data_IF_944099069748
#
_entry.id   IF_944099069748
#
_cell.length_a   1.000
_cell.length_b   1.000
_cell.length_c   1.000
_cell.angle_alpha   90.00
_cell.angle_beta   90.00
_cell.angle_gamma   90.00
#
_symmetry.space_group_name_H-M   'P 1'
#
loop_
_entity.id
_entity.type
_entity.pdbx_description
1 polymer ?
#
# COMPACT_ATOMS: atom_id res chain seq x y z
N UNK A 1 6.52 23.44 23.01
CA UNK A 1 7.45 22.12 22.32
C UNK A 1 6.21 21.09 22.74
N UNK A 2 5.25 20.77 24.21
CA UNK A 2 4.46 19.58 23.97
C UNK A 2 3.40 19.46 22.51
N UNK A 3 2.78 20.21 21.94
CA UNK A 3 1.97 20.45 20.67
C UNK A 3 2.73 19.84 19.75
N UNK A 4 4.22 19.72 18.97
CA UNK A 4 4.68 19.41 18.04
C UNK A 4 5.07 18.02 18.59
N UNK A 5 5.59 17.99 19.51
CA UNK A 5 5.69 16.16 19.78
C UNK A 5 4.15 15.35 19.51
N UNK A 6 3.49 15.87 20.20
CA UNK A 6 1.85 15.63 19.97
C UNK A 6 1.40 15.25 18.60
N UNK A 7 2.02 16.42 17.86
CA UNK A 7 1.45 16.26 16.41
C UNK A 7 2.12 14.91 15.72
N UNK A 8 3.22 14.92 16.28
CA UNK A 8 4.53 13.92 15.19
C UNK A 8 3.66 12.92 15.86
N UNK A 9 3.73 12.31 17.24
CA UNK A 9 2.74 11.15 17.69
C UNK A 9 2.06 10.36 16.73
N UNK A 10 0.46 11.44 16.51
CA UNK A 10 -0.65 11.31 16.27
C UNK A 10 -0.38 11.23 14.25
N UNK A 11 0.47 11.81 14.09
CA UNK A 11 0.99 11.52 12.42
C UNK A 11 1.88 10.51 12.29
N UNK A 12 2.46 9.76 13.05
CA UNK A 12 3.33 8.64 12.80
C UNK A 12 2.09 7.56 12.95
N UNK A 13 0.95 7.40 14.08
CA UNK A 13 0.27 6.62 14.20
C UNK A 13 -0.69 6.47 13.16
N UNK A 14 -1.35 7.66 12.37
CA UNK A 14 -1.96 7.52 11.18
C UNK A 14 -1.02 6.77 10.29
N UNK A 15 0.18 7.37 10.36
CA UNK A 15 1.04 6.43 9.10
C UNK A 15 1.56 4.89 9.45
N UNK A 16 1.08 4.43 10.64
CA UNK A 16 1.08 3.00 10.49
C UNK A 16 -0.03 2.58 10.34
N UNK A 17 -1.20 3.19 11.09
CA UNK A 17 -2.46 2.38 10.49
C UNK A 17 -2.82 2.68 8.83
N UNK A 18 -2.11 3.06 8.21
CA UNK A 18 -2.13 3.20 6.60
C UNK A 18 -1.14 2.16 6.18
N UNK A 19 -0.10 2.06 6.42
CA UNK A 19 1.30 1.60 5.98
C UNK A 19 1.33 -0.14 6.62
N UNK A 20 1.19 -0.35 7.85
CA UNK A 20 0.41 -2.03 7.76
C UNK A 20 -0.47 -2.78 7.39
N UNK A 21 -1.85 -2.14 7.33
CA UNK A 21 -3.08 -2.72 6.19
C UNK A 21 -2.31 -3.13 5.02
N UNK A 22 -1.68 -1.59 4.16
CA UNK A 22 -1.10 -1.88 3.30
C UNK A 22 -0.47 -3.29 2.91
N UNK A 23 0.75 -3.34 3.91
CA UNK A 23 1.76 -4.16 4.02
C UNK A 23 1.02 -6.03 4.00
N UNK A 24 -0.04 -5.85 4.51
CA UNK A 24 -0.24 -7.00 5.23
C UNK A 24 -1.23 -7.54 3.70
N UNK A 25 -2.08 -6.38 3.06
CA UNK A 25 -2.49 -7.13 2.03
C UNK A 25 -1.50 -7.15 0.81
N UNK A 26 -0.80 -6.64 0.67
CA UNK A 26 0.13 -6.54 -0.50
C UNK A 26 0.69 -8.57 0.16
N UNK A 27 1.16 -8.89 1.12
CA UNK A 27 1.45 -10.02 1.74
C UNK A 27 0.43 -11.10 1.66
N UNK A 28 -0.90 -10.90 1.25
CA UNK A 28 -1.65 -11.61 1.21
C UNK A 28 -2.34 -11.78 -0.10
N UNK A 29 -1.54 -11.11 -1.39
CA UNK A 29 -1.98 -11.28 -2.65
C UNK A 29 -1.00 -11.75 -3.15
N UNK A 30 0.30 -11.87 -2.94
CA UNK A 30 1.85 -12.18 -3.30
C UNK A 30 2.10 -13.87 -2.54
N UNK A 31 0.72 -14.57 -1.48
CA UNK A 31 0.52 -15.76 -0.81
C UNK A 31 1.33 -15.95 0.04
N UNK A 32 1.87 -15.12 0.72
CA UNK A 32 3.12 -14.88 2.10
C UNK A 32 1.91 -15.20 3.08
N UNK A 33 0.49 -14.58 3.34
CA UNK A 33 -0.08 -15.08 3.88
C UNK A 33 -2.03 -15.37 3.51
N UNK A 34 -2.32 -16.25 4.56
CA UNK A 34 -3.48 -16.60 4.08
C UNK A 34 -4.94 -15.71 3.81
N UNK A 35 -5.60 -15.45 2.78
CA UNK A 35 -6.71 -14.10 3.07
C UNK A 35 -7.74 -14.17 1.41
N UNK A 36 -6.26 -14.00 0.78
CA UNK A 36 -6.54 -13.69 -1.00
C UNK A 36 -7.47 -15.07 -1.23
N UNK A 37 -8.43 -14.46 -1.94
CA UNK A 37 -8.57 -15.48 -2.95
C UNK A 37 -8.19 -15.54 -4.50
N UNK A 38 -7.51 -16.49 -5.00
CA UNK A 38 -7.01 -16.51 -6.07
C UNK A 38 -7.44 -17.24 -7.01
N UNK A 39 -7.71 -16.81 -8.24
CA UNK A 39 -8.68 -16.78 -9.18
C UNK A 39 -7.59 -16.82 -10.57
N UNK A 40 -7.76 -17.86 -11.58
CA UNK A 40 -6.99 -17.88 -13.11
C UNK A 40 -8.56 -17.32 -13.43
N UNK A 41 -8.03 -15.91 -14.17
CA UNK A 41 -8.82 -15.82 -15.54
C UNK A 41 -8.15 -14.96 -16.57
N UNK A 42 -8.69 -15.20 -17.58
CA UNK A 42 -8.06 -14.30 -18.89
C UNK A 42 -8.17 -13.14 -18.87
N UNK A 43 -7.01 -12.60 -20.07
CA UNK A 43 -7.01 -11.02 -19.86
C UNK A 43 -8.14 -11.10 -21.28
N UNK A 44 -8.83 -9.95 -20.98
CA UNK A 44 -10.09 -9.68 -21.83
C UNK A 44 -9.91 -8.41 -22.46
N UNK A 45 -8.79 -7.31 -21.66
CA UNK A 45 -8.68 -6.00 -22.12
C UNK A 45 -7.93 -5.57 -21.63
N UNK A 46 -7.06 -4.49 -22.61
CA UNK A 46 -6.29 -3.60 -21.74
C UNK A 46 -5.88 -1.98 -22.30
N UNK A 47 -5.62 -1.19 -21.46
CA UNK A 47 -5.66 0.01 -22.11
C UNK A 47 -4.44 1.32 -21.74
N UNK A 48 -4.35 2.06 -22.05
CA UNK A 48 -3.55 3.16 -21.56
C UNK A 48 -4.48 4.21 -21.17
N UNK A 49 -4.58 4.63 -19.72
CA UNK A 49 -5.17 6.05 -19.66
C UNK A 49 -4.12 6.77 -19.15
N UNK A 50 -4.51 8.69 -19.99
CA UNK A 50 -3.34 9.48 -19.53
C UNK A 50 -3.82 10.19 -18.11
N UNK A 51 -3.14 9.95 -17.03
CA UNK A 51 -3.02 10.56 -15.94
C UNK A 51 -2.25 11.67 -15.86
N UNK A 52 -2.37 13.02 -14.55
CA UNK A 52 -1.72 13.51 -14.62
C UNK A 52 -0.84 13.79 -14.63
N UNK A 53 -0.19 15.21 -15.82
CA UNK A 53 0.97 15.48 -16.11
C UNK A 53 1.68 15.19 -16.92
N UNK A 54 0.78 14.14 -18.31
CA UNK A 54 1.19 13.47 -18.97
C UNK A 54 1.69 12.03 -18.77
N UNK A 55 1.22 11.43 -17.62
CA UNK A 55 2.03 10.35 -17.70
C UNK A 55 0.72 8.90 -17.56
N UNK A 56 1.56 8.22 -18.56
CA UNK A 56 0.89 7.01 -18.98
C UNK A 56 0.27 5.89 -17.78
N UNK A 57 -0.92 5.35 -17.31
CA UNK A 57 -0.83 4.80 -16.93
C UNK A 57 -1.56 3.34 -17.56
N UNK A 58 -0.84 2.16 -17.52
CA UNK A 58 -1.13 1.09 -18.22
C UNK A 58 -2.20 0.03 -17.35
N UNK A 59 -2.95 -0.66 -18.08
CA UNK A 59 -3.73 -1.55 -17.19
C UNK A 59 -4.23 -2.23 -18.11
N UNK A 60 -4.65 -3.66 -17.39
CA UNK A 60 -5.31 -4.76 -17.68
C UNK A 60 -6.76 -5.41 -17.17
N UNK A 61 -7.55 -5.97 -17.61
CA UNK A 61 -8.72 -6.67 -17.28
C UNK A 61 -9.27 -7.85 -17.49
N UNK A 62 -10.12 -8.13 -16.97
CA UNK A 62 -10.53 -9.23 -17.33
C UNK A 62 -12.18 -9.45 -17.41
N UNK A 63 -12.81 -8.37 -17.65
CA UNK A 63 -14.35 -8.32 -17.45
C UNK A 63 -14.77 -8.40 -18.89
N UNK A 64 -15.53 -9.70 -19.02
CA UNK A 64 -16.03 -9.38 -20.43
C UNK A 64 -17.69 -8.41 -20.77
N UNK A 65 -17.34 -7.30 -20.58
CA UNK A 65 -18.31 -6.33 -20.42
C UNK A 65 -18.23 -5.09 -21.37
N UNK A 66 -18.05 -5.36 -22.33
CA UNK A 66 -17.96 -3.85 -23.30
C UNK A 66 -18.34 -2.48 -22.40
N UNK A 67 -16.95 -2.12 -22.72
CA UNK A 67 -16.85 -0.68 -21.76
C UNK A 67 -15.61 -0.76 -20.86
N UNK A 68 -15.27 0.50 -20.25
CA UNK A 68 -14.26 0.32 -18.87
C UNK A 68 -14.83 0.01 -18.05
N UNK A 69 -13.95 -1.30 -17.75
CA UNK A 69 -13.99 -1.70 -16.82
C UNK A 69 -13.76 -1.80 -15.52
N UNK A 70 -14.57 -1.79 -14.38
CA UNK A 70 -14.58 -1.34 -13.01
C UNK A 70 -13.43 -1.84 -12.67
N UNK A 71 -13.07 -1.10 -11.38
CA UNK A 71 -11.67 -1.42 -10.01
C UNK A 71 -11.74 -3.47 -10.05
N UNK A 72 -12.66 -3.60 -9.75
CA UNK A 72 -13.08 -4.88 -9.62
C UNK A 72 -12.57 -5.87 -10.78
N UNK A 73 -12.66 -5.71 -11.98
CA UNK A 73 -12.10 -6.54 -12.61
C UNK A 73 -10.80 -5.78 -13.75
N UNK A 74 -10.15 -4.81 -13.11
CA UNK A 74 -8.83 -4.67 -13.69
C UNK A 74 -7.68 -3.78 -12.84
N UNK A 75 -6.56 -4.36 -12.96
CA UNK A 75 -5.23 -3.91 -12.57
C UNK A 75 -4.23 -2.95 -12.78
N UNK A 76 -3.36 -2.26 -12.54
CA UNK A 76 -2.30 -1.24 -13.00
C UNK A 76 -1.08 -2.28 -13.57
N UNK A 77 -0.78 -2.23 -14.67
CA UNK A 77 0.63 -2.98 -14.54
C UNK A 77 1.64 -2.19 -15.14
N UNK A 78 3.03 -2.36 -14.61
CA UNK A 78 4.18 -1.84 -15.64
C UNK A 78 3.74 -1.68 -17.00
N UNK A 79 4.56 -0.70 -17.43
CA UNK A 79 5.12 -0.72 -19.05
C UNK A 79 5.12 -2.22 -19.95
N UNK A 80 6.34 -2.40 -18.99
CA UNK A 80 7.36 -3.63 -19.51
C UNK A 80 6.31 -4.80 -19.03
N UNK A 81 5.31 -4.93 -18.05
CA UNK A 81 4.46 -6.13 -18.04
C UNK A 81 3.44 -5.78 -19.01
N UNK A 82 3.02 -4.68 -19.40
CA UNK A 82 1.31 -4.43 -20.20
C UNK A 82 1.84 -4.91 -21.90
N UNK A 83 2.98 -4.60 -22.33
CA UNK A 83 3.59 -4.65 -23.28
C UNK A 83 3.79 -6.23 -23.80
N UNK A 84 4.22 -6.85 -23.07
CA UNK A 84 4.53 -8.87 -22.45
C UNK A 84 3.23 -9.00 -22.50
N UNK A 85 1.63 -8.84 -22.28
CA UNK A 85 0.86 -9.75 -22.15
C UNK A 85 0.11 -9.38 -23.30
N UNK A 86 -0.43 -10.08 -23.68
CA UNK A 86 -2.02 -10.40 -24.85
C UNK A 86 -3.29 -10.45 -24.22
N UNK A 87 -4.09 -10.29 -25.38
CA UNK A 87 -5.45 -10.52 -24.54
C UNK A 87 -5.39 -12.31 -24.90
N UNK A 88 -5.93 -12.91 -24.16
CA UNK A 88 -6.85 -14.72 -23.58
C UNK A 88 -5.38 -14.74 -22.93
N UNK A 89 -4.04 -14.47 -22.84
CA UNK A 89 -3.40 -14.47 -21.85
C UNK A 89 -3.98 -14.94 -20.12
N UNK A 90 -3.54 -15.69 -19.92
CA UNK A 90 -3.54 -16.29 -18.23
C UNK A 90 -3.13 -15.85 -17.15
N UNK A 91 -4.06 -15.20 -16.44
CA UNK A 91 -3.41 -14.04 -14.95
C UNK A 91 -4.20 -14.92 -14.21
N UNK A 92 -3.31 -14.63 -12.87
CA UNK A 92 -3.84 -14.82 -11.54
C UNK A 92 -3.86 -13.94 -10.68
N UNK A 93 -5.23 -13.42 -10.49
CA UNK A 93 -5.81 -12.07 -9.90
C UNK A 93 -6.30 -12.38 -8.19
N UNK A 94 -5.98 -11.89 -7.25
CA UNK A 94 -5.81 -11.85 -5.94
C UNK A 94 -7.39 -10.86 -5.81
N UNK A 95 -8.49 -11.71 -5.21
CA UNK A 95 -9.27 -10.68 -4.62
C UNK A 95 -9.32 -10.70 -2.83
N UNK A 96 -8.95 -9.56 -2.60
CA UNK A 96 -8.84 -9.35 -0.79
C UNK A 96 -10.11 -9.33 -0.01
N UNK A 97 -10.36 -10.04 0.94
CA UNK A 97 -11.91 -9.72 2.10
C UNK A 97 -11.66 -8.55 2.38
N UNK A 98 -13.13 -7.96 1.98
CA UNK A 98 -13.18 -6.62 2.39
C UNK A 98 -12.93 -5.24 1.53
N UNK A 99 -12.57 -5.69 0.22
CA UNK A 99 -11.41 -4.67 -0.75
C UNK A 99 -12.51 -5.25 -2.58
N UNK A 100 -13.20 -4.17 -2.50
CA UNK A 100 -13.43 -4.20 -3.99
C UNK A 100 -12.46 -4.13 -5.38
N UNK A 101 -11.79 -3.92 -4.70
CA UNK A 101 -10.66 -4.07 -5.98
C UNK A 101 -9.72 -5.57 -6.40
N UNK A 102 -9.02 -5.39 -7.59
CA UNK A 102 -8.64 -6.80 -7.71
C UNK A 102 -7.38 -6.41 -8.38
N UNK A 103 -6.03 -7.59 -7.80
CA UNK A 103 -5.01 -7.44 -7.72
C UNK A 103 -4.19 -8.11 -8.68
N UNK A 104 -3.51 -7.99 -9.63
CA UNK A 104 -2.78 -9.01 -10.28
C UNK A 104 -1.54 -9.45 -9.10
N UNK A 105 -1.36 -10.63 -9.50
CA UNK A 105 -0.21 -11.59 -8.20
C UNK A 105 1.42 -10.70 -8.93
N UNK A 106 1.12 -10.47 -9.85
CA UNK A 106 2.74 -9.44 -10.61
C UNK A 106 2.40 -8.23 -11.01
N UNK A 107 1.29 -7.42 -10.48
CA UNK A 107 0.68 -6.28 -10.64
C UNK A 107 1.67 -5.27 -9.68
N UNK A 108 1.49 -4.02 -10.19
CA UNK A 108 2.29 -2.81 -9.57
C UNK A 108 1.97 -3.06 -8.16
N UNK A 109 0.78 -3.10 -7.45
CA UNK A 109 0.75 -3.30 -6.63
C UNK A 109 1.62 -3.88 -5.57
N UNK A 110 1.93 -4.92 -5.68
CA UNK A 110 3.01 -6.19 -5.27
C UNK A 110 4.61 -5.90 -5.67
N UNK A 111 4.60 -5.30 -6.57
CA UNK A 111 6.31 -5.03 -7.13
C UNK A 111 7.37 -5.33 -6.07
N UNK A 112 8.01 -5.69 -5.65
CA UNK A 112 9.37 -5.83 -4.71
C UNK A 112 9.56 -4.30 -4.21
N UNK A 113 9.60 -3.59 -5.14
CA UNK A 113 9.76 -2.15 -5.30
C UNK A 113 9.06 -1.21 -4.09
N UNK A 114 7.86 -1.21 -4.77
CA UNK A 114 6.61 -0.88 -4.18
C UNK A 114 6.85 -1.47 -1.96
N UNK A 115 7.11 -2.61 -2.07
CA UNK A 115 6.79 -3.69 -0.98
C UNK A 115 8.22 -3.13 -0.17
N UNK A 116 9.66 -3.02 -0.85
CA UNK A 116 10.80 -2.40 -0.16
C UNK A 116 10.41 -0.75 0.49
N UNK A 117 9.53 0.07 -0.49
CA UNK A 117 9.68 1.28 -0.62
C UNK A 117 8.66 1.62 1.37
N UNK A 118 7.37 0.61 0.63
CA UNK A 118 6.12 0.54 2.22
C UNK A 118 7.21 0.55 3.62
N UNK A 119 8.18 -0.76 3.55
CA UNK A 119 8.65 -1.28 4.87
C UNK A 119 9.86 -0.28 4.94
N UNK A 120 10.66 0.45 4.42
CA UNK A 120 11.70 1.54 4.76
C UNK A 120 10.77 2.82 5.43
N UNK A 121 9.59 2.79 4.72
CA UNK A 121 8.82 4.46 5.49
C UNK A 121 8.31 3.61 6.62
N UNK A 122 7.90 2.61 6.78
CA UNK A 122 7.37 1.98 8.43
C UNK A 122 8.58 2.03 9.31
N UNK A 123 9.46 1.59 8.59
CA UNK A 123 10.49 1.19 10.00
C UNK A 123 11.29 2.75 9.97
N UNK A 124 11.31 4.08 9.10
CA UNK A 124 11.65 5.35 9.75
C UNK A 124 10.43 5.55 10.38
N UNK A 125 9.21 5.62 9.88
CA UNK A 125 8.05 5.90 11.28
C UNK A 125 7.76 5.26 11.95
N UNK A 126 8.52 4.54 12.44
CA UNK A 126 8.94 3.42 13.70
C UNK A 126 9.66 4.23 14.57
N UNK A 127 11.05 4.86 13.58
CA UNK A 127 12.12 5.32 14.66
C UNK A 127 11.88 6.56 15.23
N UNK A 128 11.15 7.50 14.06
CA UNK A 128 10.38 8.86 14.65
C UNK A 128 9.46 8.70 16.05
N UNK A 129 9.13 7.68 15.98
CA UNK A 129 7.41 7.17 16.97
C UNK A 129 8.82 7.61 18.03
N UNK A 130 9.60 6.26 18.28
CA UNK A 130 10.42 6.10 19.50
C UNK A 130 10.97 7.18 19.87
N UNK A 131 11.64 7.54 18.95
CA UNK A 131 12.77 8.72 19.46
C UNK A 131 11.70 9.51 20.17
N UNK A 132 10.50 10.09 19.70
CA UNK A 132 9.85 11.14 19.50
C UNK A 132 9.08 11.15 21.02
N UNK A 133 8.51 9.82 21.34
CA UNK A 133 8.06 9.25 22.56
C UNK A 133 8.97 9.67 23.74
N UNK A 134 10.46 8.83 23.74
CA UNK A 134 11.36 8.59 24.63
C UNK A 134 11.61 10.22 25.13
N UNK A 135 11.91 11.35 24.05
CA UNK A 135 11.89 12.97 24.23
C UNK A 135 10.60 13.35 24.84
N UNK A 136 9.67 12.76 24.65
CA UNK A 136 8.55 13.55 25.52
C UNK A 136 8.15 12.96 27.20
N UNK A 137 8.80 11.23 27.21
CA UNK A 137 8.94 11.11 28.70
C UNK A 137 10.36 11.63 29.52
N UNK A 138 11.29 11.60 28.98
CA UNK A 138 12.07 12.71 29.34
C UNK A 138 12.32 13.68 29.84
N UNK A 139 11.24 14.35 29.20
CA UNK A 139 10.73 16.09 29.59
C UNK A 139 9.96 15.75 30.49
N UNK A 140 9.07 14.64 30.86
CA UNK A 140 8.10 14.64 31.89
C UNK A 140 8.80 13.99 33.62
N UNK A 141 9.31 13.34 32.87
CA UNK A 141 10.11 12.92 34.51
C UNK A 141 11.02 14.32 34.61
N UNK A 142 11.66 14.65 33.68
CA UNK A 142 12.53 16.03 34.46
C UNK A 142 11.41 17.16 34.89
N UNK A 143 10.29 17.48 34.13
CA UNK A 143 9.77 18.30 34.99
C UNK A 143 9.12 18.03 36.07
N UNK A 144 9.16 16.75 36.68
CA UNK A 144 8.31 15.96 37.79
C UNK A 144 9.38 16.37 39.20
N UNK A 145 10.67 16.51 38.33
CA UNK A 145 11.84 16.62 39.25
C UNK A 145 11.62 17.80 39.71
N UNK A 146 11.88 18.74 39.06
CA UNK A 146 11.89 20.55 39.82
C UNK A 146 10.83 20.57 40.42
N UNK A 147 9.40 20.47 39.97
CA UNK A 147 8.16 20.42 41.03
C UNK A 147 7.83 19.59 42.34
N UNK A 148 9.06 18.58 42.92
CA UNK A 148 9.31 17.95 44.24
C UNK A 148 9.89 18.88 44.98
N UNK A 149 11.21 19.70 44.50
CA UNK A 149 12.25 20.48 45.26
C UNK A 149 11.43 21.87 45.66
N UNK A 150 10.36 22.58 44.93
CA UNK A 150 9.82 23.91 45.26
C UNK A 150 8.62 23.42 46.17
#
# INVERSE_FOLDING_TARGET
MWRWALALVISTALAFGVTVPKLYKMAQIVGWQPGAEVVTSSVTQKGVDEGMRGRRHYWVSWANNGGSPSRAYRDNVSPEVWESMKMGDRVEVAYVPCDDAAYLRNGVFVEPGNFVFDFVLLAVTLGVSVASAGRLLWWWFKGRKVAFWE
#
